data_IF_313451263869
#
_entry.id   IF_313451263869
#
_cell.length_a   1.000
_cell.length_b   1.000
_cell.length_c   1.000
_cell.angle_alpha   90.00
_cell.angle_beta   90.00
_cell.angle_gamma   90.00
#
_symmetry.space_group_name_H-M   'P 1'
#
loop_
_entity.id
_entity.type
_entity.pdbx_description
1 polymer ?
#
# COMPACT_ATOMS: atom_id res chain seq x y z
N UNK A 1 -25.14 -19.48 102.80
CA UNK A 1 -26.10 -20.03 101.52
C UNK A 1 -26.98 -19.40 100.77
N UNK A 2 -27.35 -17.53 101.08
CA UNK A 2 -28.44 -16.80 100.27
C UNK A 2 -27.32 -16.14 99.25
N UNK A 3 -25.98 -15.82 99.41
CA UNK A 3 -25.76 -15.26 98.63
C UNK A 3 -24.41 -15.77 97.72
N UNK A 4 -24.41 -17.10 97.57
CA UNK A 4 -24.03 -18.34 96.79
C UNK A 4 -25.10 -18.22 95.64
N UNK A 5 -26.63 -18.22 95.97
CA UNK A 5 -27.49 -18.33 95.21
C UNK A 5 -27.84 -17.26 94.23
N UNK A 6 -27.37 -16.00 94.65
CA UNK A 6 -27.20 -14.93 93.69
C UNK A 6 -26.71 -15.29 92.62
N UNK A 7 -25.28 -14.97 93.30
CA UNK A 7 -23.75 -15.25 92.23
C UNK A 7 -24.30 -16.56 90.70
N UNK A 8 -25.58 -17.53 91.00
CA UNK A 8 -25.51 -18.77 90.25
C UNK A 8 -26.60 -18.11 89.74
N UNK A 9 -27.61 -17.30 89.73
CA UNK A 9 -28.41 -16.69 89.10
C UNK A 9 -28.19 -16.04 88.33
N UNK A 10 -27.30 -14.97 88.38
CA UNK A 10 -26.57 -13.71 87.32
C UNK A 10 -25.81 -14.54 86.53
N UNK A 11 -25.06 -15.41 87.02
CA UNK A 11 -24.25 -16.29 86.08
C UNK A 11 -25.38 -16.95 84.85
N UNK A 12 -26.42 -17.50 84.72
CA UNK A 12 -27.26 -17.91 84.49
C UNK A 12 -28.08 -16.95 83.48
N UNK A 13 -28.04 -15.47 84.43
CA UNK A 13 -28.59 -14.63 83.05
C UNK A 13 -27.71 -14.16 81.93
N UNK A 14 -26.57 -13.79 82.56
CA UNK A 14 -25.41 -13.44 81.66
C UNK A 14 -25.36 -14.83 80.59
N UNK A 15 -25.14 -16.12 81.06
CA UNK A 15 -25.06 -17.20 80.03
C UNK A 15 -26.14 -16.93 79.23
N UNK A 16 -27.28 -16.34 79.70
CA UNK A 16 -28.36 -16.82 78.71
C UNK A 16 -28.43 -15.66 77.66
N UNK A 17 -28.32 -14.63 78.22
CA UNK A 17 -28.05 -13.13 77.28
C UNK A 17 -26.55 -13.11 76.36
N UNK A 18 -25.49 -14.09 76.71
CA UNK A 18 -24.96 -14.29 75.82
C UNK A 18 -25.38 -15.16 74.82
N UNK A 19 -25.84 -16.21 74.75
CA UNK A 19 -26.44 -17.04 74.21
C UNK A 19 -27.62 -16.75 73.12
N UNK A 20 -28.68 -15.66 73.48
CA UNK A 20 -29.38 -14.70 72.78
C UNK A 20 -28.56 -14.24 71.59
N UNK A 21 -27.63 -13.35 71.77
CA UNK A 21 -26.46 -12.38 71.47
C UNK A 21 -25.87 -13.09 70.34
N UNK A 22 -25.17 -14.57 70.65
CA UNK A 22 -24.83 -15.41 70.01
C UNK A 22 -25.83 -15.71 68.51
N UNK A 23 -26.81 -16.04 69.00
CA UNK A 23 -28.00 -16.61 67.99
C UNK A 23 -28.73 -15.58 66.99
N UNK A 24 -28.85 -14.46 67.50
CA UNK A 24 -28.97 -13.29 66.87
C UNK A 24 -28.10 -12.75 66.05
N UNK A 25 -26.70 -12.79 66.26
CA UNK A 25 -25.86 -12.45 65.45
C UNK A 25 -25.60 -13.39 64.70
N UNK A 26 -25.85 -14.68 64.34
CA UNK A 26 -25.77 -16.00 63.93
C UNK A 26 -26.47 -15.84 62.74
N UNK A 27 -28.06 -15.69 63.05
CA UNK A 27 -28.88 -15.61 61.69
C UNK A 27 -29.03 -14.21 61.26
N UNK A 28 -28.19 -12.71 61.53
CA UNK A 28 -28.13 -11.91 61.01
C UNK A 28 -27.18 -11.80 59.80
N UNK A 29 -25.90 -12.72 60.51
CA UNK A 29 -24.98 -13.23 59.31
C UNK A 29 -25.07 -14.06 58.53
N UNK A 30 -26.24 -15.14 58.73
CA UNK A 30 -26.38 -16.00 57.95
C UNK A 30 -27.57 -14.97 57.01
N UNK A 31 -28.57 -14.86 56.66
CA UNK A 31 -29.44 -13.46 56.58
C UNK A 31 -28.08 -12.74 55.28
N UNK A 32 -27.25 -11.99 55.42
CA UNK A 32 -26.27 -11.27 54.67
C UNK A 32 -26.06 -12.06 54.03
N UNK A 33 -25.08 -12.89 54.11
CA UNK A 33 -24.37 -13.85 53.52
C UNK A 33 -25.75 -14.94 52.30
N UNK A 34 -26.86 -15.12 52.77
CA UNK A 34 -27.65 -15.13 51.73
C UNK A 34 -27.90 -13.93 50.75
N UNK A 35 -27.75 -12.68 51.53
CA UNK A 35 -28.70 -11.72 50.34
C UNK A 35 -27.03 -11.84 49.54
N UNK A 36 -26.03 -11.70 50.23
CA UNK A 36 -24.43 -11.34 48.51
C UNK A 36 -24.68 -12.24 47.98
N UNK A 37 -24.87 -13.74 48.72
CA UNK A 37 -24.99 -15.12 47.69
C UNK A 37 -25.66 -14.89 46.76
N UNK A 38 -26.91 -13.94 46.83
CA UNK A 38 -28.06 -14.03 45.61
C UNK A 38 -27.41 -12.96 44.69
N UNK A 39 -26.72 -12.15 45.08
CA UNK A 39 -26.19 -11.04 44.50
C UNK A 39 -24.86 -11.56 43.73
N UNK A 40 -23.98 -12.32 44.06
CA UNK A 40 -23.10 -13.00 43.36
C UNK A 40 -23.43 -13.96 42.26
N UNK A 41 -24.48 -14.38 42.31
CA UNK A 41 -25.24 -15.20 41.12
C UNK A 41 -26.19 -14.66 39.63
N UNK A 42 -25.31 -13.34 39.86
CA UNK A 42 -25.35 -12.19 38.45
C UNK A 42 -24.33 -12.18 38.02
N UNK A 43 -24.01 -12.55 36.73
CA UNK A 43 -22.96 -12.55 36.16
C UNK A 43 -22.85 -11.00 35.18
N UNK A 44 -21.94 -10.11 35.65
CA UNK A 44 -21.86 -9.28 34.82
C UNK A 44 -21.59 -8.93 33.43
N UNK A 45 -22.40 -8.04 32.27
CA UNK A 45 -22.38 -8.33 31.17
C UNK A 45 -22.66 -6.88 30.49
N UNK A 46 -21.72 -6.49 29.51
CA UNK A 46 -21.79 -5.55 28.23
C UNK A 46 -23.19 -5.98 27.30
N UNK A 47 -23.81 -5.03 27.07
CA UNK A 47 -24.85 -5.56 25.66
C UNK A 47 -24.84 -4.50 24.68
N UNK A 48 -25.20 -4.82 23.16
CA UNK A 48 -25.58 -3.75 22.41
C UNK A 48 -26.17 -4.66 21.89
N UNK A 49 -27.35 -3.74 21.51
CA UNK A 49 -28.63 -3.63 21.13
C UNK A 49 -28.54 -3.62 19.35
N UNK A 50 -29.01 -4.59 18.94
CA UNK A 50 -28.10 -5.04 17.19
C UNK A 50 -29.85 -3.84 16.49
N UNK A 51 -29.21 -3.07 15.69
CA UNK A 51 -29.90 -2.49 14.76
C UNK A 51 -29.38 -2.49 13.62
N UNK A 52 -30.22 -2.34 12.46
CA UNK A 52 -29.92 -1.75 11.04
C UNK A 52 -29.27 -0.49 10.85
N UNK A 53 -27.92 -1.17 10.17
CA UNK A 53 -27.24 0.04 9.81
C UNK A 53 -26.90 0.05 8.29
N UNK A 54 -26.69 0.87 8.03
CA UNK A 54 -25.85 1.61 6.59
C UNK A 54 -24.56 1.19 6.63
N UNK A 55 -24.18 -0.17 6.06
CA UNK A 55 -22.63 -0.50 5.61
C UNK A 55 -22.43 0.07 4.45
N UNK A 56 -21.06 0.81 4.22
CA UNK A 56 -20.72 0.84 3.07
C UNK A 56 -20.06 -0.34 2.41
N UNK A 57 -20.43 -1.22 0.94
CA UNK A 57 -19.77 -1.90 0.81
C UNK A 57 -18.95 -1.95 -0.40
N UNK A 58 -18.14 -1.03 -0.28
CA UNK A 58 -16.99 -0.52 -1.27
C UNK A 58 -16.03 -1.33 -1.14
N UNK A 59 -15.70 -1.82 -2.37
CA UNK A 59 -14.62 -2.85 -2.36
C UNK A 59 -12.93 -2.16 -1.80
N UNK A 60 -12.11 -2.31 -1.19
CA UNK A 60 -11.13 -2.00 -0.86
C UNK A 60 -9.80 -2.30 -1.04
N UNK A 61 -9.00 -2.37 -1.77
CA UNK A 61 -7.90 -2.74 -2.07
C UNK A 61 -6.24 -1.93 -1.48
N UNK A 62 -5.37 -2.77 -0.99
CA UNK A 62 -4.20 -2.14 -0.45
C UNK A 62 -3.44 -2.30 -1.69
N UNK A 63 -2.30 -0.91 -1.66
CA UNK A 63 -1.07 -1.13 -2.85
C UNK A 63 -0.02 -0.32 -2.58
N UNK A 64 1.00 -0.40 -3.27
CA UNK A 64 1.95 0.61 -3.39
C UNK A 64 2.19 1.38 -4.28
N UNK A 65 2.77 2.87 -4.16
CA UNK A 65 3.05 3.33 -5.30
C UNK A 65 4.50 3.05 -6.27
N UNK A 66 4.03 2.96 -7.11
CA UNK A 66 5.28 2.86 -8.21
C UNK A 66 5.96 3.88 -8.74
N UNK A 67 6.84 4.74 -9.69
CA UNK A 67 7.05 5.73 -9.97
C UNK A 67 6.28 5.49 -11.68
N UNK A 68 5.97 6.52 -12.41
CA UNK A 68 5.44 6.58 -13.87
C UNK A 68 6.45 5.78 -15.27
N UNK A 69 7.34 6.40 -14.62
CA UNK A 69 8.86 5.72 -15.09
C UNK A 69 10.10 5.66 -14.04
N UNK A 70 10.94 4.49 -14.61
CA UNK A 70 11.82 4.70 -13.92
C UNK A 70 13.31 4.14 -14.82
N UNK A 71 14.48 4.72 -14.99
CA UNK A 71 15.34 4.71 -15.56
C UNK A 71 16.80 4.50 -15.23
N UNK A 72 17.27 3.49 -15.21
CA UNK A 72 18.68 3.10 -15.27
C UNK A 72 19.87 3.69 -16.18
N UNK A 73 20.09 4.56 -15.97
CA UNK A 73 21.08 5.79 -17.13
C UNK A 73 22.78 4.96 -17.17
N UNK A 74 22.94 4.02 -18.08
CA UNK A 74 24.44 3.32 -18.41
C UNK A 74 25.01 4.07 -19.47
N UNK A 75 26.37 4.10 -19.38
CA UNK A 75 27.08 3.92 -20.34
C UNK A 75 27.53 3.62 -21.19
N UNK A 76 27.54 4.04 -22.53
CA UNK A 76 27.67 3.48 -24.07
C UNK A 76 28.75 3.25 -24.14
N UNK A 77 29.87 4.04 -23.95
CA UNK A 77 31.21 3.67 -24.17
C UNK A 77 32.21 3.97 -22.89
N UNK A 78 33.37 3.20 -23.16
CA UNK A 78 34.58 2.78 -22.27
C UNK A 78 35.09 4.18 -21.90
N UNK A 79 35.27 4.90 -20.20
CA UNK A 79 36.42 6.30 -20.56
C UNK A 79 36.62 6.61 -19.29
N UNK A 80 36.83 7.98 -18.67
CA UNK A 80 36.89 8.13 -17.79
C UNK A 80 36.04 9.71 -17.22
N UNK A 81 35.45 9.46 -16.84
CA UNK A 81 34.14 10.56 -16.13
C UNK A 81 35.34 11.54 -15.79
N UNK A 82 34.82 12.73 -17.01
CA UNK A 82 35.71 14.36 -16.33
C UNK A 82 34.79 14.99 -15.29
N UNK A 83 33.28 14.96 -15.54
CA UNK A 83 32.31 15.66 -14.75
C UNK A 83 31.20 14.93 -14.77
N UNK A 84 30.59 15.63 -13.29
CA UNK A 84 29.29 14.98 -13.41
C UNK A 84 28.87 16.60 -12.77
N UNK A 85 27.19 16.74 -13.56
CA UNK A 85 26.68 18.05 -13.47
C UNK A 85 25.66 17.96 -12.68
N UNK A 86 25.19 16.79 -12.20
CA UNK A 86 23.70 16.43 -11.28
C UNK A 86 24.35 15.86 -9.86
N UNK A 87 23.20 16.00 -9.12
CA UNK A 87 23.76 15.21 -7.99
C UNK A 87 22.02 14.79 -7.69
N UNK A 88 21.86 13.93 -6.34
CA UNK A 88 20.70 12.97 -6.25
C UNK A 88 20.02 14.15 -5.58
N UNK A 89 18.48 14.11 -6.00
CA UNK A 89 17.39 14.99 -5.66
C UNK A 89 17.37 16.65 -6.91
N UNK A 90 18.24 16.20 -7.83
CA UNK A 90 17.91 17.01 -9.03
C UNK A 90 17.06 16.62 -9.43
N UNK A 91 16.37 18.09 -10.40
CA UNK A 91 15.51 17.16 -11.44
C UNK A 91 16.23 17.85 -12.73
N UNK A 92 15.97 16.43 -13.86
CA UNK A 92 16.72 16.51 -15.17
C UNK A 92 14.95 16.60 -16.58
N UNK A 93 15.90 17.37 -17.20
CA UNK A 93 15.18 17.07 -18.34
C UNK A 93 15.34 15.53 -19.63
N UNK A 94 14.39 15.23 -20.20
CA UNK A 94 15.07 14.38 -21.33
C UNK A 94 15.57 14.71 -22.16
N UNK A 95 17.21 13.89 -22.19
CA UNK A 95 17.97 14.40 -23.09
C UNK A 95 19.23 15.81 -22.52
N UNK A 96 18.73 15.89 -21.39
CA UNK A 96 19.91 16.93 -20.79
C UNK A 96 21.09 15.85 -20.31
N UNK A 97 21.79 16.61 -20.41
CA UNK A 97 23.55 16.08 -19.96
C UNK A 97 24.43 15.81 -18.60
N UNK A 98 24.00 14.59 -17.93
CA UNK A 98 24.46 13.93 -16.87
C UNK A 98 25.62 14.08 -16.18
N UNK A 99 26.35 13.92 -17.17
CA UNK A 99 28.10 13.41 -16.77
C UNK A 99 28.66 13.68 -18.28
N UNK A 100 29.88 13.55 -17.93
CA UNK A 100 30.69 13.64 -19.55
C UNK A 100 32.52 12.75 -19.09
N UNK A 101 32.50 12.06 -20.29
CA UNK A 101 33.74 11.39 -20.10
C UNK A 101 34.85 12.12 -20.92
N UNK A 102 36.07 11.58 -20.54
CA UNK A 102 37.08 11.99 -21.55
C UNK A 102 36.73 11.75 -22.93
N UNK A 103 37.39 12.64 -23.91
CA UNK A 103 37.32 12.69 -25.34
C UNK A 103 38.36 13.18 -26.14
N UNK A 104 39.27 13.26 -26.19
CA UNK A 104 41.12 13.23 -26.08
C UNK A 104 41.04 12.68 -27.10
N UNK A 105 41.17 11.58 -27.15
CA UNK A 105 41.45 10.29 -28.65
C UNK A 105 40.62 10.46 -29.24
N UNK A 106 39.33 10.90 -29.37
CA UNK A 106 37.95 10.87 -29.75
C UNK A 106 37.90 12.07 -30.61
N UNK A 107 38.58 12.84 -30.57
CA UNK A 107 38.65 14.36 -31.05
C UNK A 107 39.85 14.25 -31.68
N UNK A 108 41.11 13.72 -31.85
CA UNK A 108 42.04 13.54 -32.56
C UNK A 108 41.53 12.65 -33.59
N UNK A 109 40.62 11.71 -33.57
CA UNK A 109 40.19 10.37 -34.68
C UNK A 109 38.71 11.25 -35.49
N UNK A 110 38.22 12.23 -34.85
CA UNK A 110 37.68 12.91 -35.69
C UNK A 110 38.01 14.04 -36.53
N UNK A 111 39.13 14.49 -36.42
CA UNK A 111 40.08 15.94 -36.63
C UNK A 111 40.75 14.68 -37.58
N UNK A 112 40.85 13.34 -37.87
CA UNK A 112 41.73 12.37 -39.10
C UNK A 112 40.08 12.38 -40.06
N UNK A 113 39.53 11.90 -39.20
CA UNK A 113 38.48 11.68 -40.19
C UNK A 113 37.73 13.17 -41.24
N UNK A 114 37.80 14.53 -40.09
CA UNK A 114 37.53 15.55 -41.15
C UNK A 114 38.48 15.82 -42.18
N UNK A 115 39.86 15.57 -41.99
CA UNK A 115 40.92 16.02 -42.95
C UNK A 115 40.65 14.94 -44.30
N UNK A 116 40.50 13.69 -43.90
CA UNK A 116 40.42 12.77 -44.80
C UNK A 116 39.18 12.75 -45.59
N UNK A 117 37.99 13.85 -45.18
CA UNK A 117 36.82 14.22 -46.28
C UNK A 117 36.97 15.33 -47.02
N UNK A 118 37.68 16.18 -46.17
CA UNK A 118 38.52 17.37 -47.33
C UNK A 118 38.74 16.90 -48.43
N UNK A 119 40.41 16.20 -48.46
CA UNK A 119 40.63 15.57 -48.97
C UNK A 119 39.53 14.82 -50.62
N UNK A 120 38.64 13.93 -49.88
CA UNK A 120 38.11 13.11 -50.84
C UNK A 120 37.09 14.03 -51.61
N UNK A 121 36.57 15.49 -50.93
CA UNK A 121 35.39 16.58 -51.33
C UNK A 121 36.12 17.00 -52.25
N UNK A 122 37.85 17.38 -52.35
CA UNK A 122 38.60 18.03 -53.53
C UNK A 122 39.10 17.51 -54.16
N UNK A 123 39.43 15.58 -54.44
CA UNK A 123 39.36 15.31 -55.24
C UNK A 123 38.01 14.57 -56.36
N UNK A 124 37.36 14.47 -55.46
CA UNK A 124 35.59 14.36 -56.35
C UNK A 124 35.58 15.61 -57.26
N UNK A 125 35.65 16.85 -56.70
CA UNK A 125 35.43 18.27 -57.84
C UNK A 125 36.69 18.26 -58.93
N UNK A 126 38.00 17.86 -58.63
CA UNK A 126 38.88 17.20 -59.45
C UNK A 126 38.38 16.40 -61.10
N UNK A 127 37.09 15.51 -60.44
CA UNK A 127 37.22 14.24 -61.06
C UNK A 127 36.36 15.00 -62.01
N UNK A 128 35.18 15.71 -60.88
CA UNK A 128 33.93 15.90 -61.52
C UNK A 128 34.55 17.50 -62.52
N UNK A 129 35.22 18.11 -62.68
CA UNK A 129 35.89 18.99 -63.28
C UNK A 129 36.78 18.32 -64.62
N UNK A 130 37.97 17.42 -64.35
CA UNK A 130 38.01 16.65 -65.56
C UNK A 130 37.27 15.33 -66.39
N UNK A 131 36.27 15.30 -65.85
CA UNK A 131 34.91 14.36 -66.32
C UNK A 131 34.36 15.42 -67.36
N UNK A 132 34.04 16.46 -67.32
CA UNK A 132 33.37 17.48 -67.91
C UNK A 132 34.10 17.61 -69.39
N UNK A 133 35.31 17.99 -69.28
CA UNK A 133 36.54 17.96 -70.35
C UNK A 133 36.83 16.48 -71.26
N UNK A 134 36.42 15.78 -70.76
CA UNK A 134 36.45 14.45 -71.41
C UNK A 134 38.14 13.82 -70.54
N UNK A 135 38.58 14.38 -69.74
CA UNK A 135 39.87 14.04 -69.53
C UNK A 135 40.23 12.55 -68.06
N UNK A 136 38.93 12.23 -68.01
CA UNK A 136 38.78 10.91 -67.21
C UNK A 136 37.49 10.14 -67.57
N UNK A 137 37.33 9.03 -67.05
CA UNK A 137 36.63 7.62 -67.17
C UNK A 137 36.05 7.92 -66.37
N UNK A 138 34.48 7.35 -66.98
CA UNK A 138 33.09 7.81 -65.77
C UNK A 138 33.32 6.69 -64.26
N UNK A 139 34.14 5.53 -64.68
CA UNK A 139 34.61 4.44 -63.91
C UNK A 139 35.37 5.13 -62.53
N UNK A 140 36.13 6.29 -63.40
CA UNK A 140 36.83 7.49 -62.32
C UNK A 140 36.48 8.09 -61.59
N UNK A 141 35.36 8.81 -62.39
CA UNK A 141 34.65 9.93 -61.63
C UNK A 141 33.76 8.74 -60.00
N UNK A 142 33.21 7.53 -60.57
CA UNK A 142 32.55 6.92 -60.11
C UNK A 142 32.75 6.36 -58.71
N UNK A 143 34.34 6.03 -58.63
CA UNK A 143 35.06 5.80 -58.09
C UNK A 143 35.49 7.06 -56.83
N UNK A 144 35.57 8.28 -57.43
CA UNK A 144 36.09 9.38 -56.22
C UNK A 144 35.05 9.72 -55.71
N UNK A 145 33.67 9.60 -56.23
CA UNK A 145 32.33 9.65 -55.36
C UNK A 145 31.89 8.97 -54.47
N UNK A 146 32.54 7.81 -54.56
CA UNK A 146 32.41 6.43 -53.74
C UNK A 146 33.69 6.31 -52.51
N UNK A 147 34.39 7.08 -52.81
CA UNK A 147 35.07 7.81 -51.61
C UNK A 147 34.99 8.47 -51.05
N UNK A 148 34.08 10.13 -51.42
CA UNK A 148 33.70 11.11 -50.74
C UNK A 148 32.60 9.86 -50.21
N UNK A 149 31.27 9.38 -50.37
CA UNK A 149 31.04 8.87 -49.63
C UNK A 149 31.08 8.38 -48.06
N UNK A 150 32.33 7.29 -48.21
CA UNK A 150 33.08 6.77 -47.38
C UNK A 150 33.55 7.79 -46.49
N UNK A 151 34.23 8.65 -46.74
CA UNK A 151 34.75 9.50 -46.05
C UNK A 151 33.69 10.37 -45.24
N UNK A 152 32.15 10.72 -45.85
CA UNK A 152 31.25 11.26 -45.05
C UNK A 152 30.67 10.06 -43.83
N UNK A 153 30.45 9.26 -44.69
CA UNK A 153 30.22 7.98 -43.55
C UNK A 153 31.08 7.97 -42.61
N UNK A 154 32.16 8.10 -42.37
CA UNK A 154 33.78 7.97 -41.40
C UNK A 154 33.31 8.77 -40.65
N UNK A 155 33.17 10.31 -40.80
CA UNK A 155 33.35 11.66 -40.56
C UNK A 155 32.00 11.23 -39.45
N UNK A 156 31.07 10.95 -39.84
CA UNK A 156 29.22 10.55 -39.20
C UNK A 156 29.60 9.27 -37.96
N UNK A 157 30.21 8.46 -38.51
CA UNK A 157 30.74 7.39 -37.15
C UNK A 157 31.46 8.39 -35.75
N UNK A 158 32.54 8.79 -36.24
CA UNK A 158 33.16 9.61 -35.11
C UNK A 158 32.68 10.57 -34.32
N UNK A 159 31.25 11.32 -34.76
CA UNK A 159 30.49 12.60 -34.48
C UNK A 159 29.50 11.03 -33.54
N UNK A 160 29.03 10.31 -34.02
CA UNK A 160 28.23 9.36 -32.91
C UNK A 160 28.52 9.07 -31.65
N UNK A 161 30.02 8.50 -32.11
CA UNK A 161 31.17 8.37 -30.76
C UNK A 161 31.51 9.76 -29.85
N UNK A 162 31.51 10.91 -30.55
CA UNK A 162 31.40 12.04 -29.71
C UNK A 162 30.51 12.36 -28.45
N UNK A 163 28.66 11.69 -29.45
CA UNK A 163 27.81 11.92 -28.74
C UNK A 163 27.64 11.50 -27.64
N UNK A 164 28.02 10.42 -27.35
CA UNK A 164 28.30 9.14 -26.83
C UNK A 164 29.40 9.51 -25.54
N UNK A 165 30.05 10.38 -25.49
CA UNK A 165 30.82 10.68 -24.40
C UNK A 165 30.05 12.12 -23.22
N UNK A 166 28.54 12.20 -24.00
CA UNK A 166 28.20 13.06 -22.97
C UNK A 166 26.40 12.32 -22.46
N UNK A 167 26.81 12.03 -21.55
CA UNK A 167 26.28 11.00 -20.66
C UNK A 167 24.52 11.58 -20.63
N UNK A 168 23.17 11.21 -21.25
CA UNK A 168 21.91 12.03 -21.22
C UNK A 168 20.88 11.49 -20.69
N UNK A 169 20.11 12.42 -19.98
CA UNK A 169 18.75 11.63 -19.62
C UNK A 169 18.05 11.52 -20.42
N UNK A 170 17.46 9.79 -20.51
CA UNK A 170 16.47 9.42 -21.55
C UNK A 170 15.39 9.60 -21.28
N UNK A 171 15.52 9.53 -19.93
CA UNK A 171 13.77 10.14 -19.45
C UNK A 171 13.51 11.87 -18.56
N UNK A 172 12.46 11.89 -18.66
CA UNK A 172 12.43 13.59 -17.44
C UNK A 172 11.88 12.92 -16.04
N UNK A 173 12.68 13.62 -15.20
CA UNK A 173 12.77 12.87 -13.91
C UNK A 173 13.34 13.97 -12.41
N UNK A 174 13.55 12.90 -11.48
CA UNK A 174 14.43 13.31 -10.66
C UNK A 174 15.74 11.94 -10.55
N UNK A 175 16.94 12.33 -10.32
CA UNK A 175 17.72 11.36 -10.04
C UNK A 175 18.00 11.07 -8.52
N UNK A 176 17.29 9.87 -8.44
CA UNK A 176 16.89 8.78 -7.09
C UNK A 176 18.39 8.49 -7.02
N UNK A 177 19.80 8.19 -7.51
CA UNK A 177 20.74 7.55 -6.99
C UNK A 177 22.04 7.83 -8.01
N UNK A 178 22.89 8.30 -7.42
CA UNK A 178 24.12 8.27 -8.18
C UNK A 178 25.07 7.49 -7.63
N UNK A 179 25.98 6.82 -8.77
CA UNK A 179 26.27 5.60 -8.88
C UNK A 179 27.49 5.92 -9.51
N UNK A 180 28.22 7.08 -10.05
CA UNK A 180 29.57 7.53 -10.30
C UNK A 180 29.89 8.75 -9.79
N UNK A 181 31.18 9.22 -9.48
CA UNK A 181 32.09 9.98 -9.46
C UNK A 181 33.22 10.67 -10.43
N UNK A 182 33.60 12.09 -10.60
CA UNK A 182 34.33 12.69 -11.57
C UNK A 182 35.53 11.83 -10.88
N UNK A 183 36.14 11.34 -11.70
CA UNK A 183 37.58 10.61 -12.15
C UNK A 183 37.11 9.44 -12.34
N UNK A 184 36.29 8.31 -11.79
CA UNK A 184 35.62 7.11 -12.64
C UNK A 184 36.02 6.45 -13.84
N UNK A 185 36.43 5.31 -13.94
CA UNK A 185 36.27 4.84 -15.06
C UNK A 185 35.28 3.83 -15.06
N UNK A 186 34.45 4.10 -16.44
CA UNK A 186 33.26 2.97 -16.63
C UNK A 186 33.02 2.60 -17.92
N UNK A 187 32.60 1.12 -18.27
CA UNK A 187 32.48 0.47 -19.53
C UNK A 187 30.94 0.90 -20.01
N UNK A 188 30.67 0.08 -21.01
CA UNK A 188 29.84 0.08 -21.64
C UNK A 188 28.85 -0.54 -21.07
N UNK A 189 27.46 -0.49 -20.58
CA UNK A 189 26.17 -0.73 -19.48
C UNK A 189 26.31 -0.64 -18.28
N UNK A 190 28.08 0.07 -18.19
CA UNK A 190 28.08 0.22 -16.25
C UNK A 190 26.68 1.47 -15.90
N UNK A 191 25.84 0.99 -14.91
CA UNK A 191 24.77 2.06 -14.64
C UNK A 191 25.60 3.55 -13.45
N UNK A 192 25.58 4.20 -14.20
CA UNK A 192 25.59 5.60 -13.61
C UNK A 192 24.48 6.82 -12.44
N UNK A 193 23.48 6.54 -13.67
CA UNK A 193 22.56 7.20 -12.50
C UNK A 193 20.99 6.65 -12.60
N UNK A 194 20.52 6.90 -11.80
CA UNK A 194 19.08 6.42 -11.23
C UNK A 194 18.01 7.54 -11.72
N UNK A 195 16.75 7.62 -12.70
CA UNK A 195 15.92 8.83 -12.79
C UNK A 195 14.54 8.31 -12.39
N UNK A 196 14.03 8.55 -11.73
CA UNK A 196 12.63 8.20 -11.64
C UNK A 196 11.76 9.62 -11.91
N UNK A 197 11.05 9.23 -12.91
CA UNK A 197 9.88 10.57 -12.74
C UNK A 197 8.30 10.17 -11.61
N UNK A 198 8.46 10.65 -10.91
CA UNK A 198 7.40 11.23 -9.77
C UNK A 198 6.45 12.00 -10.07
N UNK A 199 6.04 12.74 -11.07
CA UNK A 199 4.91 13.86 -11.75
C UNK A 199 3.66 13.22 -11.24
N UNK A 200 3.94 12.19 -12.12
CA UNK A 200 2.58 11.33 -11.15
C UNK A 200 2.94 9.63 -10.97
N UNK A 201 2.53 9.50 -10.15
CA UNK A 201 2.54 7.55 -9.87
C UNK A 201 1.56 6.50 -10.54
N UNK A 202 1.84 5.23 -10.19
CA UNK A 202 1.46 4.37 -10.45
C UNK A 202 1.12 3.82 -8.65
N UNK A 203 -0.31 3.54 -8.68
CA UNK A 203 -0.71 2.75 -7.05
C UNK A 203 -0.97 1.62 -8.01
N UNK A 204 -0.46 0.53 -7.40
CA UNK A 204 -0.29 -0.79 -7.70
C UNK A 204 -0.95 -1.76 -6.86
N UNK A 205 -1.80 -2.32 -6.95
CA UNK A 205 -3.18 -3.11 -5.93
C UNK A 205 -3.25 -4.12 -6.74
N UNK A 206 -3.56 -5.54 -6.02
CA UNK A 206 -4.40 -6.37 -6.12
C UNK A 206 -5.33 -6.82 -5.76
N UNK A 207 -6.25 -7.02 -6.75
CA UNK A 207 -7.59 -7.20 -6.47
C UNK A 207 -8.05 -8.70 -6.63
N UNK A 208 -8.68 -9.32 -5.92
CA UNK A 208 -9.27 -10.52 -6.11
C UNK A 208 -10.67 -11.04 -7.06
N UNK A 209 -10.35 -12.38 -7.74
CA UNK A 209 -10.92 -12.72 -8.84
C UNK A 209 -12.82 -12.25 -8.52
N UNK A 210 -13.05 -11.96 -7.76
CA UNK A 210 -14.73 -11.81 -7.40
C UNK A 210 -15.16 -10.77 -7.62
N UNK A 211 -13.90 -9.85 -7.86
CA UNK A 211 -14.08 -8.09 -7.84
C UNK A 211 -13.36 -7.87 -9.24
N UNK A 212 -12.67 -8.04 -10.08
CA UNK A 212 -11.76 -8.32 -10.83
C UNK A 212 -13.14 -7.82 -12.17
N UNK A 213 -14.15 -8.22 -11.92
CA UNK A 213 -15.03 -8.58 -13.25
C UNK A 213 -15.84 -6.91 -12.75
N UNK A 214 -16.05 -6.45 -11.68
CA UNK A 214 -17.28 -5.05 -11.39
C UNK A 214 -16.35 -4.02 -12.08
N UNK A 215 -14.66 -4.22 -12.22
CA UNK A 215 -13.80 -2.73 -12.44
C UNK A 215 -13.74 -2.64 -13.72
N UNK A 216 -13.58 -1.44 -14.39
CA UNK A 216 -13.27 -0.89 -15.49
C UNK A 216 -12.33 0.07 -15.69
N UNK A 217 -11.15 -0.24 -16.87
CA UNK A 217 -10.55 0.74 -17.57
C UNK A 217 -10.69 2.26 -17.66
N UNK A 218 -9.97 3.19 -17.16
CA UNK A 218 -10.80 4.33 -16.90
C UNK A 218 -11.26 4.77 -15.96
N UNK A 219 -12.04 3.75 -15.29
CA UNK A 219 -12.90 4.14 -14.02
C UNK A 219 -11.92 5.00 -12.95
N UNK A 220 -12.33 5.85 -12.15
CA UNK A 220 -12.06 6.63 -11.44
C UNK A 220 -12.13 5.92 -9.77
N UNK A 221 -11.04 5.76 -9.00
CA UNK A 221 -10.74 5.09 -7.77
C UNK A 221 -10.24 6.48 -6.24
N UNK A 222 -10.88 6.73 -5.51
CA UNK A 222 -11.05 7.02 -4.35
C UNK A 222 -9.68 6.19 -3.72
N UNK A 223 -8.44 7.20 -3.31
CA UNK A 223 -7.43 7.09 -2.58
C UNK A 223 -7.12 7.59 -1.09
N UNK A 224 -7.28 6.49 -0.22
CA UNK A 224 -6.67 6.89 1.17
C UNK A 224 -4.99 6.32 1.35
N UNK A 225 -4.33 7.00 1.94
CA UNK A 225 -2.82 7.08 2.31
C UNK A 225 -2.77 7.92 3.36
N UNK A 226 -3.01 6.72 4.14
CA UNK A 226 -2.69 6.94 5.95
C UNK A 226 -1.59 7.58 6.73
N UNK A 227 -0.22 7.76 5.87
CA UNK A 227 0.33 9.04 6.33
C UNK A 227 0.44 10.54 5.81
N UNK A 228 -0.88 10.63 5.24
CA UNK A 228 -1.64 11.93 4.80
C UNK A 228 -2.82 12.17 5.08
N UNK A 229 -3.80 11.78 5.88
CA UNK A 229 -4.86 11.54 6.40
C UNK A 229 -5.84 13.14 5.90
N UNK A 230 -4.79 13.95 6.18
CA UNK A 230 -5.99 15.36 5.72
C UNK A 230 -5.95 15.29 4.17
N UNK A 231 -5.10 14.67 3.06
CA UNK A 231 -5.13 14.50 1.59
C UNK A 231 -6.21 14.07 1.31
N UNK A 232 -6.71 14.14 0.62
CA UNK A 232 -7.94 13.61 -0.88
C UNK A 232 -7.32 13.26 -1.80
N UNK A 233 -6.83 12.03 -2.14
CA UNK A 233 -5.94 11.61 -3.73
C UNK A 233 -7.25 10.56 -4.35
N UNK A 234 -7.41 11.34 -5.84
CA UNK A 234 -8.27 10.33 -6.56
C UNK A 234 -7.11 9.71 -7.72
N UNK A 235 -7.35 8.98 -8.45
CA UNK A 235 -6.85 8.18 -9.53
C UNK A 235 -7.57 7.62 -10.61
N UNK A 236 -6.88 7.22 -11.52
CA UNK A 236 -8.10 6.05 -12.55
C UNK A 236 -7.16 5.07 -13.01
N UNK A 237 -8.22 4.31 -13.29
CA UNK A 237 -7.80 2.58 -13.66
C UNK A 237 -7.25 2.49 -14.97
N UNK A 238 -5.34 2.55 -15.12
CA UNK A 238 -4.68 2.51 -16.70
C UNK A 238 -4.71 0.92 -17.29
N UNK A 239 -4.76 -0.29 -15.85
CA UNK A 239 -4.19 -1.61 -16.08
C UNK A 239 -5.13 -2.24 -15.72
N UNK A 240 -5.43 -3.32 -15.88
CA UNK A 240 -6.38 -4.68 -15.56
C UNK A 240 -5.14 -5.59 -15.59
N UNK A 241 -4.58 -6.23 -15.06
CA UNK A 241 -3.53 -7.47 -15.54
C UNK A 241 -4.79 -8.69 -16.15
N UNK A 242 -4.69 -9.16 -17.50
CA UNK A 242 -5.01 -10.12 -18.33
C UNK A 242 -4.99 -11.52 -17.29
N UNK A 243 -3.88 -11.85 -16.44
CA UNK A 243 -3.82 -12.86 -15.94
C UNK A 243 -3.67 -12.31 -14.39
N UNK A 244 -4.15 -13.47 -13.29
CA UNK A 244 -4.01 -13.42 -12.37
C UNK A 244 -2.61 -14.10 -12.29
N UNK A 245 -2.20 -13.49 -10.41
CA UNK A 245 -1.06 -13.96 -9.63
C UNK A 245 -1.12 -15.46 -9.18
N UNK A 246 -0.05 -16.22 -8.56
CA UNK A 246 -0.60 -17.55 -8.27
C UNK A 246 -1.81 -18.08 -6.62
N UNK A 247 -2.04 -16.71 -6.21
CA UNK A 247 -3.17 -16.65 -5.66
C UNK A 247 -4.79 -15.89 -5.83
N UNK A 248 -4.71 -16.37 -6.97
CA UNK A 248 -5.94 -15.54 -7.93
C UNK A 248 -6.29 -14.42 -7.40
N UNK A 249 -5.33 -13.28 -7.27
CA UNK A 249 -5.19 -12.01 -7.68
C UNK A 249 -4.75 -10.87 -9.11
N UNK A 250 -5.34 -10.38 -9.57
CA UNK A 250 -5.22 -9.30 -10.28
C UNK A 250 -4.37 -8.17 -10.25
N UNK A 251 -3.18 -8.17 -11.00
CA UNK A 251 -3.01 -7.18 -10.64
C UNK A 251 -3.46 -5.55 -11.23
N UNK A 252 -3.42 -4.62 -10.64
CA UNK A 252 -4.27 -3.92 -11.07
C UNK A 252 -3.71 -2.18 -11.10
N UNK A 253 -2.99 -1.28 -12.12
CA UNK A 253 -2.63 -0.26 -12.29
C UNK A 253 -3.23 0.97 -11.96
N UNK A 254 -3.56 2.15 -10.87
CA UNK A 254 -4.37 2.99 -10.91
C UNK A 254 -3.33 4.65 -10.88
N UNK A 255 -2.85 5.25 -12.46
CA UNK A 255 -2.89 6.77 -12.48
C UNK A 255 -2.92 7.55 -11.68
N UNK A 256 -2.77 8.11 -10.64
CA UNK A 256 -2.92 9.32 -9.61
C UNK A 256 -1.45 10.70 -9.44
N UNK A 257 -1.98 11.43 -10.02
CA UNK A 257 -1.64 12.88 -10.33
C UNK A 257 -0.66 13.13 -9.15
N UNK A 258 0.53 13.46 -8.81
CA UNK A 258 1.34 13.70 -7.89
C UNK A 258 1.64 15.14 -7.97
N UNK A 259 0.83 15.88 -6.89
CA UNK A 259 1.14 17.43 -6.31
C UNK A 259 2.65 17.99 -5.50
N UNK A 260 3.42 16.42 -5.41
CA UNK A 260 4.14 16.92 -4.51
C UNK A 260 4.40 16.01 -3.05
N UNK A 261 3.57 15.70 -2.75
CA UNK A 261 3.39 15.22 -1.59
C UNK A 261 3.26 13.64 -1.15
N UNK A 262 3.29 12.89 -2.29
CA UNK A 262 3.79 11.37 -2.39
C UNK A 262 4.73 10.71 -3.20
N UNK A 263 5.41 9.83 -2.69
CA UNK A 263 6.56 9.54 -2.87
C UNK A 263 6.26 7.88 -3.79
N UNK A 264 7.45 7.27 -4.16
CA UNK A 264 7.25 6.02 -4.72
C UNK A 264 7.32 4.93 -3.21
N UNK A 265 7.07 3.87 -3.33
CA UNK A 265 7.19 3.40 -2.32
C UNK A 265 6.10 3.40 -0.53
N UNK A 266 5.69 4.44 -0.87
CA UNK A 266 4.26 4.93 -0.12
C UNK A 266 3.03 3.72 0.18
N UNK A 267 2.46 3.22 0.97
CA UNK A 267 1.29 2.28 0.98
C UNK A 267 0.17 3.37 1.17
N UNK A 268 -0.88 2.72 0.32
CA UNK A 268 -2.07 3.53 0.13
C UNK A 268 -3.37 2.65 -0.08
N UNK A 269 -4.75 2.78 0.72
CA UNK A 269 -5.74 2.02 0.59
C UNK A 269 -6.91 2.46 -0.92
N UNK A 270 -6.91 1.60 -2.09
CA UNK A 270 -7.60 2.20 -2.95
C UNK A 270 -9.19 1.83 -2.74
N UNK A 271 -10.30 2.18 -3.27
CA UNK A 271 -11.55 2.22 -2.49
C UNK A 271 -11.93 2.49 -4.04
N UNK A 272 -12.96 1.00 -4.47
CA UNK A 272 -13.55 0.93 -5.63
C UNK A 272 -14.95 1.33 -5.55
N UNK A 273 -15.71 2.41 -6.13
CA UNK A 273 -16.74 2.00 -5.73
C UNK A 273 -17.37 1.29 -7.01
N UNK A 274 -18.50 0.68 -6.41
CA UNK A 274 -19.02 -0.47 -7.58
C UNK A 274 -19.85 1.06 -8.23
N UNK A 275 -20.24 0.14 -9.84
CA UNK A 275 -21.50 1.00 -10.37
C UNK A 275 -22.67 1.23 -10.23
N UNK A 276 -23.47 1.18 -9.25
CA UNK A 276 -24.30 1.25 -8.34
C UNK A 276 -24.67 2.26 -7.70
N UNK A 277 -23.26 3.26 -7.71
CA UNK A 277 -23.35 4.60 -6.39
C UNK A 277 -22.70 3.25 -5.36
N UNK A 278 -22.33 4.26 -4.00
CA UNK A 278 -22.18 3.66 -2.67
C UNK A 278 -23.65 3.04 -2.51
N UNK A 279 -23.19 1.54 -2.48
CA UNK A 279 -24.43 0.35 -1.80
C UNK A 279 -24.10 0.64 -0.60
N UNK A 280 -24.70 1.58 0.08
CA UNK A 280 -25.16 1.24 1.27
C UNK A 280 -26.54 0.53 1.56
N UNK A 281 -25.93 -0.57 2.27
CA UNK A 281 -27.03 -1.44 2.24
C UNK A 281 -27.33 -1.74 3.85
N UNK A 282 -28.79 -1.57 4.22
CA UNK A 282 -29.23 -1.98 5.34
C UNK A 282 -28.95 -2.91 5.78
N UNK A 283 -28.11 -3.23 6.70
CA UNK A 283 -28.21 -4.51 6.96
C UNK A 283 -28.06 -4.82 8.65
N UNK A 284 -28.59 -6.09 9.02
CA UNK A 284 -28.48 -6.27 10.43
C UNK A 284 -26.86 -6.47 11.00
N UNK A 285 -26.22 -5.85 11.68
CA UNK A 285 -25.19 -5.97 12.10
C UNK A 285 -25.16 -6.36 13.43
N UNK A 286 -23.91 -6.94 14.24
CA UNK A 286 -23.50 -7.32 15.47
C UNK A 286 -21.87 -7.31 15.43
N UNK A 287 -21.48 -6.82 16.51
CA UNK A 287 -19.67 -6.77 16.54
C UNK A 287 -19.13 -8.17 16.73
N UNK A 288 -18.03 -8.11 16.42
CA UNK A 288 -17.59 -9.40 16.38
C UNK A 288 -17.16 -10.26 17.35
N UNK A 289 -16.94 -8.99 18.09
CA UNK A 289 -16.66 -9.67 19.94
C UNK A 289 -17.84 -10.24 20.50
N UNK A 290 -19.03 -10.17 20.19
CA UNK A 290 -20.18 -10.86 20.43
C UNK A 290 -20.77 -12.72 20.17
N UNK A 291 -19.47 -12.94 19.38
CA UNK A 291 -19.90 -14.24 18.99
C UNK A 291 -19.04 -14.69 19.96
N UNK A 292 -19.22 -16.36 20.69
CA UNK A 292 -18.72 -17.24 21.60
C UNK A 292 -17.25 -17.92 20.43
N UNK A 293 -16.90 -17.85 20.90
CA UNK A 293 -15.27 -18.87 20.21
C UNK A 293 -14.91 -17.96 18.79
N UNK A 294 -15.41 -17.06 18.42
CA UNK A 294 -15.32 -16.83 16.99
C UNK A 294 -16.31 -16.56 15.98
N UNK A 295 -16.21 -15.62 15.34
CA UNK A 295 -17.64 -15.62 13.95
C UNK A 295 -17.72 -16.93 14.05
N UNK A 296 -16.79 -17.61 13.09
CA UNK A 296 -17.06 -19.29 12.71
C UNK A 296 -18.30 -20.53 13.70
N UNK A 297 -18.19 -20.08 15.03
CA UNK A 297 -19.09 -20.84 15.51
C UNK A 297 -20.45 -20.31 15.49
N UNK A 298 -20.86 -19.46 14.97
CA UNK A 298 -22.28 -18.97 14.51
C UNK A 298 -23.09 -18.75 15.90
N UNK A 299 -22.52 -18.78 16.88
CA UNK A 299 -23.02 -18.89 18.44
C UNK A 299 -22.94 -17.13 19.12
N UNK A 300 -24.30 -16.77 19.56
CA UNK A 300 -24.41 -15.79 20.36
C UNK A 300 -24.80 -15.33 21.69
N UNK A 301 -24.48 -15.19 22.90
CA UNK A 301 -25.81 -15.04 23.59
C UNK A 301 -26.65 -13.46 23.46
N UNK A 302 -27.73 -13.61 23.98
CA UNK A 302 -28.59 -12.76 23.77
C UNK A 302 -29.69 -13.19 24.90
N UNK A 303 -29.17 -11.28 25.86
CA UNK A 303 -29.80 -10.86 27.30
C UNK A 303 -31.40 -10.52 27.24
N UNK A 304 -32.03 -11.63 27.65
CA UNK A 304 -33.38 -11.44 27.53
C UNK A 304 -34.21 -11.81 29.16
N UNK A 305 -34.89 -11.04 29.37
CA UNK A 305 -35.30 -10.82 30.75
C UNK A 305 -34.34 -11.47 32.02
N UNK A 306 -33.31 -10.70 31.83
CA UNK A 306 -32.30 -10.56 33.14
C UNK A 306 -31.54 -12.40 32.63
N UNK A 307 -31.71 -13.11 31.63
CA UNK A 307 -30.71 -14.07 31.29
C UNK A 307 -29.93 -14.20 30.41
N UNK A 308 -29.07 -14.98 29.84
CA UNK A 308 -28.50 -15.13 28.79
C UNK A 308 -28.68 -16.26 28.42
N UNK A 309 -28.85 -16.40 27.04
CA UNK A 309 -29.82 -16.98 26.25
C UNK A 309 -28.70 -17.08 24.73
N UNK A 310 -27.95 -18.64 24.73
CA UNK A 310 -27.42 -18.82 23.93
C UNK A 310 -28.18 -19.05 22.44
N UNK A 311 -28.16 -18.10 21.58
CA UNK A 311 -28.42 -18.76 20.20
C UNK A 311 -27.83 -18.70 19.26
N UNK A 312 -28.06 -20.20 17.97
CA UNK A 312 -27.33 -19.80 16.87
C UNK A 312 -27.72 -19.23 15.35
N UNK A 313 -26.98 -18.59 15.02
CA UNK A 313 -27.49 -17.27 14.00
C UNK A 313 -26.26 -17.88 13.04
N UNK A 314 -26.79 -17.32 11.35
CA UNK A 314 -26.16 -17.10 10.43
C UNK A 314 -25.04 -16.25 10.49
N UNK A 315 -24.00 -16.11 10.26
CA UNK A 315 -23.18 -15.02 9.89
C UNK A 315 -23.21 -14.89 8.60
N UNK A 316 -23.13 -13.38 8.22
CA UNK A 316 -22.68 -13.13 6.94
C UNK A 316 -21.51 -12.92 6.63
N UNK A 317 -21.18 -11.22 5.82
CA UNK A 317 -20.22 -10.91 5.48
C UNK A 317 -19.39 -10.07 6.75
N UNK A 318 -18.15 -10.25 6.72
CA UNK A 318 -17.48 -9.36 7.82
C UNK A 318 -16.93 -7.96 7.43
N UNK A 319 -16.99 -6.69 8.17
CA UNK A 319 -16.83 -5.55 7.52
C UNK A 319 -16.54 -4.65 8.60
N UNK A 320 -15.00 -4.66 8.76
CA UNK A 320 -14.06 -4.13 10.11
C UNK A 320 -14.58 -5.22 11.03
N UNK A 321 -14.86 -4.66 12.51
CA UNK A 321 -15.20 -4.86 13.47
C UNK A 321 -16.75 -5.48 13.97
N UNK A 322 -17.32 -5.19 12.23
CA UNK A 322 -19.29 -5.39 12.61
C UNK A 322 -19.09 -6.83 11.62
N UNK A 323 -20.17 -7.57 12.02
CA UNK A 323 -20.63 -8.69 11.23
C UNK A 323 -21.78 -8.97 10.85
N UNK A 324 -22.06 -9.33 9.86
CA UNK A 324 -23.41 -8.95 8.99
C UNK A 324 -24.64 -10.11 9.54
N UNK A 325 -25.45 -10.28 10.00
CA UNK A 325 -26.72 -11.26 10.45
C UNK A 325 -27.22 -11.89 9.27
N UNK A 326 -27.57 -12.56 8.96
CA UNK A 326 -28.18 -13.13 7.75
C UNK A 326 -29.65 -13.46 8.19
N UNK A 327 -29.53 -14.61 9.57
CA UNK A 327 -30.53 -14.65 10.05
C UNK A 327 -30.14 -15.11 11.70
N UNK A 328 -31.26 -15.82 12.50
CA UNK A 328 -31.03 -15.83 13.61
C UNK A 328 -31.64 -14.48 15.03
N UNK A 329 -31.11 -12.96 14.36
CA UNK A 329 -31.50 -11.73 15.14
C UNK A 329 -32.51 -11.11 14.61
N UNK A 330 -33.19 -10.55 15.72
CA UNK A 330 -34.16 -9.59 14.73
C UNK A 330 -33.74 -7.97 15.66
N UNK A 331 -33.69 -7.10 14.86
CA UNK A 331 -33.41 -5.46 15.66
C UNK A 331 -34.36 -5.45 16.46
N UNK A 332 -33.45 -5.16 17.65
CA UNK A 332 -34.14 -4.71 19.06
C UNK A 332 -33.46 -5.81 19.90
N UNK A 333 -33.12 -6.96 19.97
CA UNK A 333 -32.48 -7.87 20.44
C UNK A 333 -31.31 -7.58 21.04
N UNK A 334 -30.74 -7.30 22.32
CA UNK A 334 -29.87 -7.14 23.40
C UNK A 334 -28.79 -8.09 23.07
N UNK A 335 -27.41 -8.04 22.49
CA UNK A 335 -26.60 -9.06 22.15
C UNK A 335 -25.47 -8.90 23.00
N UNK A 336 -25.19 -10.03 23.99
CA UNK A 336 -23.94 -9.95 24.57
C UNK A 336 -22.32 -9.82 23.96
N UNK A 337 -21.88 -8.49 24.70
CA UNK A 337 -20.15 -8.16 23.61
C UNK A 337 -19.18 -8.35 24.50
N UNK A 338 -19.41 -8.79 26.23
CA UNK A 338 -18.42 -8.73 26.65
C UNK A 338 -18.78 -9.71 28.01
N UNK A 339 -17.94 -10.50 28.43
CA UNK A 339 -18.61 -11.67 30.10
C UNK A 339 -18.71 -12.80 29.33
N UNK A 340 -18.92 -13.05 28.14
CA UNK A 340 -18.95 -14.43 27.85
C UNK A 340 -18.50 -15.53 28.07
N UNK A 341 -17.41 -15.36 28.18
CA UNK A 341 -16.63 -16.54 28.65
C UNK A 341 -17.33 -17.68 30.27
N UNK A 342 -17.51 -16.75 30.78
CA UNK A 342 -18.44 -17.33 32.30
C UNK A 342 -19.91 -17.20 32.21
N UNK A 343 -20.51 -17.49 30.93
CA UNK A 343 -21.83 -17.51 30.53
C UNK A 343 -21.95 -18.74 30.01
N UNK A 344 -23.15 -19.53 30.59
CA UNK A 344 -24.09 -20.88 29.85
C UNK A 344 -25.61 -20.08 29.83
N UNK A 345 -26.33 -21.05 29.29
CA UNK A 345 -27.41 -20.70 28.26
C UNK A 345 -28.16 -20.85 29.88
N UNK A 346 -28.81 -19.94 30.03
CA UNK A 346 -29.82 -19.39 31.05
C UNK A 346 -29.11 -19.05 32.20
N UNK A 347 -27.76 -18.43 32.41
CA UNK A 347 -26.99 -17.59 33.19
C UNK A 347 -27.80 -16.14 33.73
N UNK A 348 -28.07 -16.25 34.75
CA UNK A 348 -28.71 -14.42 35.35
C UNK A 348 -27.49 -13.77 35.11
N UNK A 349 -27.92 -12.72 34.70
CA UNK A 349 -26.87 -11.61 33.94
C UNK A 349 -27.65 -10.03 34.88
N UNK A 350 -26.57 -9.27 34.88
CA UNK A 350 -26.78 -8.07 35.23
C UNK A 350 -25.44 -7.26 34.16
N UNK A 351 -26.35 -5.94 33.56
CA UNK A 351 -26.06 -5.60 32.30
C UNK A 351 -25.62 -4.13 32.98
N UNK A 352 -24.43 -4.50 32.50
CA UNK A 352 -23.50 -2.80 32.43
C UNK A 352 -23.29 -2.08 31.45
N UNK A 353 -23.83 -0.86 31.68
CA UNK A 353 -23.41 0.24 30.56
C UNK A 353 -21.99 0.45 30.11
#
# INVERSE_FOLDING_TARGET
MKKTLIYIVIAAVLVGLAAYKISSNKSKQEAEVAEVAKEVDKINVNVVTVQYESINTDYTANGTFLPKQEMNQSSEISGRIVSVLVKEGTRVGAGQTLATIKRDAIDVDVSQAQNNLQNAIIDNQRYENAYKTGGVTKQQLDNSRLQLKNAQAAVRAQSVRISDTSIRAGISGTINKRMVEPGAVVSPGTPMFEIVNINSLKLSVLVDESQVGKIQLGQQVAINVNVLPEDSFSGRITFIAPKSDASLNFPVEIEVQNRGNLKAGMYATAIFQTNNGAETQNMLTVPATAFVNGVSSGQIFVAQNGVAKLIKVTPGKVYGDKVQILNGLKNGDQVITSGQINLDNGSKINIIK
#
